data_IF_899362554814
#
_entry.id   IF_899362554814
#
_cell.length_a   1.000
_cell.length_b   1.000
_cell.length_c   1.000
_cell.angle_alpha   90.00
_cell.angle_beta   90.00
_cell.angle_gamma   90.00
#
_symmetry.space_group_name_H-M   'P 1'
#
loop_
_entity.id
_entity.type
_entity.pdbx_description
1 polymer ?
#
# COMPACT_ATOMS: atom_id res chain seq x y z
N UNK A 1 1.51 7.34 29.54
CA UNK A 1 -0.08 6.80 28.91
C UNK A 1 0.17 5.75 27.58
N UNK A 2 -0.07 4.44 27.23
CA UNK A 2 -0.10 3.48 26.61
C UNK A 2 -0.99 3.57 25.69
N UNK A 3 -0.95 4.08 24.26
CA UNK A 3 -1.65 4.06 23.15
C UNK A 3 -2.81 2.65 23.05
N UNK A 4 -4.01 2.60 23.13
CA UNK A 4 -4.35 1.31 23.61
C UNK A 4 -5.16 1.03 21.75
N UNK A 5 -4.25 0.25 20.76
CA UNK A 5 -5.05 0.43 19.69
C UNK A 5 -6.52 -0.52 19.50
N UNK A 6 -7.88 0.24 19.56
CA UNK A 6 -8.59 -0.49 19.57
C UNK A 6 -9.17 -1.86 18.05
N UNK A 7 -8.93 -2.62 17.84
CA UNK A 7 -9.20 -3.47 16.93
C UNK A 7 -10.63 -3.76 15.98
N UNK A 8 -10.60 -3.31 15.12
CA UNK A 8 -12.23 -3.56 14.68
C UNK A 8 -12.66 -3.62 13.41
N UNK A 9 -11.77 -4.15 12.62
CA UNK A 9 -11.73 -4.20 11.00
C UNK A 9 -10.85 -4.80 9.99
N UNK A 10 -11.00 -6.15 9.78
CA UNK A 10 -9.94 -6.92 9.26
C UNK A 10 -10.51 -6.90 7.65
N UNK A 11 -9.85 -6.66 6.77
CA UNK A 11 -10.24 -6.36 5.15
C UNK A 11 -9.07 -7.48 4.44
N UNK A 12 -9.85 -7.84 3.26
CA UNK A 12 -8.84 -8.78 2.35
C UNK A 12 -8.75 -7.81 1.16
N UNK A 13 -7.82 -7.22 0.84
CA UNK A 13 -7.50 -6.53 -0.49
C UNK A 13 -6.35 -7.28 -1.37
N UNK A 14 -6.49 -7.49 -2.99
CA UNK A 14 -6.12 -8.13 -3.68
C UNK A 14 -5.71 -6.25 -4.67
N UNK A 15 -4.19 -5.71 -4.36
CA UNK A 15 -3.79 -5.13 -4.91
C UNK A 15 -3.33 -6.00 -6.65
N UNK A 16 -3.37 -5.12 -7.62
CA UNK A 16 -3.07 -5.56 -9.01
C UNK A 16 -2.33 -4.02 -9.49
N UNK A 17 -0.99 -4.67 -10.07
CA UNK A 17 -0.22 -3.81 -10.59
C UNK A 17 -0.65 -2.91 -12.28
N UNK A 18 -0.35 -1.71 -12.01
CA UNK A 18 -1.40 -0.99 -12.63
C UNK A 18 -0.24 0.01 -13.21
N UNK A 19 -0.37 -0.59 -14.87
CA UNK A 19 0.86 0.29 -15.47
C UNK A 19 -0.18 1.27 -16.62
N UNK A 20 0.47 1.98 -16.69
CA UNK A 20 0.00 3.58 -17.17
C UNK A 20 0.56 2.75 -19.03
N UNK A 21 -0.30 3.18 -20.29
CA UNK A 21 0.09 2.66 -21.38
C UNK A 21 1.43 3.07 -22.04
N UNK A 22 2.61 4.07 -21.26
CA UNK A 22 3.47 4.49 -21.67
C UNK A 22 5.07 3.81 -21.14
N UNK A 23 4.87 2.77 -20.25
CA UNK A 23 6.22 2.07 -19.83
C UNK A 23 6.79 1.34 -20.46
N UNK A 24 7.46 1.78 -21.96
CA UNK A 24 8.52 1.06 -22.65
C UNK A 24 9.44 0.81 -22.12
N UNK A 25 9.99 -0.48 -21.63
CA UNK A 25 10.80 -1.27 -20.87
C UNK A 25 10.93 -1.56 -20.07
N UNK A 26 11.23 -2.55 -19.07
CA UNK A 26 12.30 -3.49 -19.90
C UNK A 26 12.23 -4.89 -19.99
N UNK A 27 12.34 -5.24 -21.10
CA UNK A 27 12.51 -6.50 -22.15
C UNK A 27 13.33 -7.31 -21.42
N UNK A 28 13.73 -7.14 -19.91
CA UNK A 28 15.43 -8.09 -19.85
C UNK A 28 14.81 -8.86 -18.36
N UNK A 29 13.57 -9.45 -17.93
CA UNK A 29 13.51 -10.45 -17.07
C UNK A 29 13.08 -11.98 -17.90
N UNK A 30 13.50 -12.02 -19.15
CA UNK A 30 12.84 -13.47 -19.85
C UNK A 30 13.96 -14.65 -19.81
N UNK A 31 15.19 -14.61 -18.75
CA UNK A 31 15.79 -15.36 -19.23
C UNK A 31 16.53 -16.26 -17.88
N UNK A 32 16.25 -15.66 -17.13
CA UNK A 32 16.75 -17.00 -15.89
C UNK A 32 15.42 -16.90 -14.47
N UNK A 33 15.17 -18.10 -14.28
CA UNK A 33 14.34 -18.81 -13.39
C UNK A 33 13.38 -17.55 -12.83
N UNK A 34 11.85 -18.18 -12.99
CA UNK A 34 10.88 -17.32 -11.96
C UNK A 34 11.77 -16.37 -10.87
N UNK A 35 11.82 -14.84 -11.00
CA UNK A 35 12.11 -13.95 -10.53
C UNK A 35 10.98 -13.79 -9.52
N UNK A 36 10.73 -13.94 -8.24
CA UNK A 36 9.85 -13.65 -7.26
C UNK A 36 9.63 -12.34 -7.32
N UNK A 37 8.83 -11.42 -8.17
CA UNK A 37 8.91 -9.99 -8.72
C UNK A 37 9.27 -8.97 -7.29
N UNK A 38 9.87 -8.51 -7.27
CA UNK A 38 10.23 -7.70 -5.71
C UNK A 38 8.93 -6.29 -6.34
N UNK A 39 8.35 -5.67 -5.34
CA UNK A 39 7.78 -4.78 -5.67
C UNK A 39 8.93 -3.22 -6.08
N UNK A 40 8.59 -2.89 -7.54
CA UNK A 40 9.77 -1.91 -7.79
C UNK A 40 9.60 -0.70 -7.74
N UNK A 41 10.36 0.61 -7.54
CA UNK A 41 10.10 1.76 -7.34
C UNK A 41 10.30 2.85 -8.69
N UNK A 42 9.40 3.35 -9.24
CA UNK A 42 7.94 4.15 -8.91
C UNK A 42 7.33 2.78 -9.36
N UNK A 43 6.21 2.55 -8.59
CA UNK A 43 5.20 1.47 -8.76
C UNK A 43 3.76 1.95 -8.67
N UNK A 44 2.80 1.26 -9.23
CA UNK A 44 1.33 1.60 -8.98
C UNK A 44 0.22 0.34 -9.07
N UNK A 45 -0.33 0.59 -7.42
CA UNK A 45 -1.29 -0.86 -7.66
C UNK A 45 -2.74 -0.24 -6.94
N UNK A 46 -3.58 -0.75 -7.65
CA UNK A 46 -4.68 -0.64 -7.60
C UNK A 46 -5.41 -1.80 -6.71
N UNK A 47 -6.15 -1.56 -6.11
CA UNK A 47 -6.85 -3.01 -5.07
C UNK A 47 -8.26 -2.70 -6.07
N UNK A 48 -9.29 -4.26 -5.38
CA UNK A 48 -10.44 -4.71 -6.42
C UNK A 48 -11.68 -3.62 -6.03
N UNK A 49 -11.13 -2.53 -5.15
CA UNK A 49 -12.81 -1.17 -4.78
C UNK A 49 -11.78 0.17 -5.39
N UNK A 50 -10.88 0.01 -6.29
CA UNK A 50 -10.54 1.56 -7.14
C UNK A 50 -9.23 1.70 -6.17
N UNK A 51 -9.03 1.39 -5.40
CA UNK A 51 -7.68 2.39 -4.16
C UNK A 51 -6.89 2.19 -4.69
N UNK A 52 -5.91 3.16 -4.53
CA UNK A 52 -4.65 3.32 -5.30
C UNK A 52 -3.69 3.62 -4.12
N UNK A 53 -2.45 2.64 -4.12
CA UNK A 53 -1.46 2.70 -3.40
C UNK A 53 -0.36 3.25 -5.16
N UNK A 54 0.40 4.05 -4.68
CA UNK A 54 1.75 4.55 -5.78
C UNK A 54 2.73 4.75 -4.63
N UNK A 55 3.88 3.37 -5.34
CA UNK A 55 4.96 3.75 -4.55
C UNK A 55 6.00 4.71 -5.40
N UNK A 56 6.66 5.63 -4.59
CA UNK A 56 7.40 6.46 -5.36
C UNK A 56 8.72 6.42 -5.18
N UNK A 57 9.50 5.57 -4.04
CA UNK A 57 10.78 5.49 -3.74
C UNK A 57 10.84 4.03 -2.62
N UNK A 58 11.69 3.38 -2.74
CA UNK A 58 11.87 1.77 -2.17
C UNK A 58 13.36 2.19 -2.58
N UNK A 59 14.20 2.35 -1.13
CA UNK A 59 15.73 1.59 -0.59
C UNK A 59 16.01 0.44 -1.21
N UNK A 60 16.87 0.26 -1.97
CA UNK A 60 17.17 -1.43 -2.04
C UNK A 60 17.88 -1.92 -0.60
N UNK A 61 18.37 -1.53 -0.10
CA UNK A 61 19.43 -1.26 1.02
C UNK A 61 18.60 -1.77 2.56
N UNK A 62 17.32 -1.04 2.38
CA UNK A 62 16.74 -1.32 3.89
C UNK A 62 15.45 -1.81 3.47
N UNK A 63 14.82 -1.97 2.13
CA UNK A 63 13.34 -2.28 1.73
C UNK A 63 12.44 -1.12 2.60
N UNK A 64 12.84 -0.52 2.94
CA UNK A 64 11.48 1.09 3.03
C UNK A 64 11.53 1.44 1.89
N UNK A 65 10.15 1.44 1.82
CA UNK A 65 9.53 2.47 0.94
C UNK A 65 8.39 3.74 1.40
N UNK A 66 8.23 4.40 0.26
CA UNK A 66 7.65 5.96 0.90
C UNK A 66 6.43 6.02 -0.76
N UNK A 67 5.37 6.96 -0.32
CA UNK A 67 4.68 6.84 -1.86
C UNK A 67 2.74 7.47 -1.09
N UNK A 68 1.88 6.86 -1.67
CA UNK A 68 0.67 7.64 -1.49
C UNK A 68 -0.23 6.52 -1.33
N UNK A 69 -1.33 6.51 -0.89
CA UNK A 69 -2.79 5.64 -0.93
C UNK A 69 -3.82 6.78 -1.31
N UNK A 70 -4.95 6.36 -2.51
CA UNK A 70 -5.69 7.28 -2.24
C UNK A 70 -6.80 5.82 -2.16
N UNK A 71 -7.91 6.10 -1.47
CA UNK A 71 -9.15 5.27 -1.05
C UNK A 71 -10.35 5.55 -1.82
N UNK A 72 -10.90 4.84 -2.63
CA UNK A 72 -11.38 4.87 -3.46
C UNK A 72 -13.18 3.92 -3.19
N UNK A 73 -12.90 3.21 -1.93
CA UNK A 73 -14.07 2.49 -1.72
C UNK A 73 -15.14 3.35 -1.51
N UNK A 74 -15.96 2.82 -1.69
CA UNK A 74 -17.71 3.25 -1.54
C UNK A 74 -18.10 2.85 -0.02
N UNK A 75 -18.88 4.16 0.80
CA UNK A 75 -19.56 3.91 2.21
C UNK A 75 -18.04 3.92 3.27
N UNK A 76 -16.72 3.97 3.18
CA UNK A 76 -16.16 4.49 3.88
C UNK A 76 -15.10 5.49 3.81
N UNK A 77 -14.97 6.01 5.16
CA UNK A 77 -14.66 8.05 4.84
C UNK A 77 -12.46 8.30 4.62
N UNK A 78 -12.46 9.59 4.08
CA UNK A 78 -11.32 9.22 3.94
C UNK A 78 -10.93 9.07 1.88
N UNK A 79 -12.01 9.18 1.30
CA UNK A 79 -12.26 9.06 0.33
C UNK A 79 -11.58 9.92 -1.30
N UNK A 80 -11.04 9.74 -2.41
CA UNK A 80 -10.45 10.16 -3.33
C UNK A 80 -9.48 11.62 -2.83
N UNK A 81 -8.70 11.72 -1.52
CA UNK A 81 -7.46 12.69 -1.42
C UNK A 81 -5.91 11.23 -1.20
N UNK A 82 -5.42 11.76 -1.72
CA UNK A 82 -3.98 10.97 -1.18
C UNK A 82 -3.30 11.25 0.00
N UNK A 83 -3.29 10.40 0.70
CA UNK A 83 -2.51 10.02 1.96
C UNK A 83 -1.58 9.34 2.06
N UNK A 84 -0.30 9.86 3.03
CA UNK A 84 1.15 9.39 2.98
C UNK A 84 0.89 8.19 3.25
N UNK A 85 1.98 7.05 2.39
CA UNK A 85 2.24 5.68 3.02
C UNK A 85 3.88 5.90 3.39
N UNK A 86 3.92 4.77 4.50
CA UNK A 86 5.35 4.17 4.66
C UNK A 86 5.06 2.94 4.65
N UNK A 87 6.22 2.16 4.41
CA UNK A 87 6.19 0.21 5.22
C UNK A 87 7.54 0.03 4.03
N UNK A 88 7.57 -1.58 4.19
CA UNK A 88 9.26 -1.99 4.21
C UNK A 88 8.58 -3.16 3.26
N UNK A 89 9.46 -3.72 2.34
CA UNK A 89 9.48 -4.78 1.71
C UNK A 89 10.98 -5.72 1.79
N UNK A 90 10.34 -7.01 2.24
CA UNK A 90 11.55 -8.17 2.46
C UNK A 90 11.23 -9.08 1.85
N UNK A 91 11.93 -9.25 0.68
CA UNK A 91 11.97 -10.67 -0.28
C UNK A 91 10.59 -10.40 -1.14
N UNK A 92 9.91 -10.95 -0.87
CA UNK A 92 8.61 -10.93 -1.10
C UNK A 92 7.31 -10.56 -0.55
N UNK A 93 7.68 -10.33 1.36
CA UNK A 93 6.58 -9.47 2.08
C UNK A 93 6.48 -8.07 2.11
N UNK A 94 5.50 -7.39 1.76
CA UNK A 94 5.37 -6.14 1.89
C UNK A 94 4.37 -5.94 3.10
N UNK A 95 4.59 -4.85 3.73
CA UNK A 95 3.86 -4.49 4.91
C UNK A 95 4.09 -2.86 4.80
N UNK A 96 2.92 -2.35 5.13
CA UNK A 96 2.76 -1.18 4.94
C UNK A 96 1.46 -0.28 6.01
N UNK A 97 1.72 0.72 5.79
CA UNK A 97 0.77 1.84 7.09
C UNK A 97 -0.05 2.97 6.54
N UNK A 98 -1.15 3.49 6.67
CA UNK A 98 -2.11 4.55 5.99
C UNK A 98 -2.08 5.62 7.21
N UNK A 99 -1.89 6.43 7.25
CA UNK A 99 -1.95 7.49 8.40
C UNK A 99 -2.93 8.13 7.66
N UNK A 100 -4.14 8.28 8.25
CA UNK A 100 -5.36 8.71 7.93
C UNK A 100 -5.81 10.43 7.91
N UNK A 101 -4.37 11.12 8.20
CA UNK A 101 -3.98 12.54 8.75
C UNK A 101 -3.59 13.06 7.65
N UNK A 102 -3.69 14.38 6.86
CA UNK A 102 -3.07 14.99 5.77
C UNK A 102 -3.38 16.44 6.34
N UNK A 103 -2.19 17.49 5.92
CA UNK A 103 -2.54 18.98 5.58
C UNK A 103 -3.96 19.72 5.27
N UNK A 104 -4.16 19.21 3.81
CA UNK A 104 -5.19 19.21 2.77
C UNK A 104 -6.15 18.04 2.83
N UNK A 105 -6.40 17.16 3.32
CA UNK A 105 -7.37 16.18 3.66
C UNK A 105 -8.12 15.61 4.91
N UNK A 106 -9.37 15.23 4.83
CA UNK A 106 -10.11 15.10 5.94
C UNK A 106 -9.10 14.45 6.89
N UNK A 107 -9.06 14.38 7.67
CA UNK A 107 -8.69 13.76 9.41
C UNK A 107 -9.65 12.30 9.35
N UNK A 108 -9.23 11.30 9.06
CA UNK A 108 -10.19 10.60 9.84
C UNK A 108 -9.68 9.67 11.23
N UNK A 109 -9.07 10.38 11.96
CA UNK A 109 -8.61 9.88 13.26
C UNK A 109 -8.23 8.28 13.06
N UNK A 110 -7.50 6.98 12.49
CA UNK A 110 -7.49 6.09 12.09
C UNK A 110 -5.96 5.99 11.60
N UNK A 111 -5.57 4.28 11.50
CA UNK A 111 -4.47 4.69 10.97
C UNK A 111 -4.89 2.71 10.65
N UNK A 112 -4.37 1.59 9.04
CA UNK A 112 -4.46 1.26 8.33
C UNK A 112 -3.10 0.67 8.46
N UNK A 113 -3.04 -0.79 9.32
CA UNK A 113 -1.83 -1.50 8.45
C UNK A 113 -2.35 -2.60 7.68
N UNK A 114 -1.45 -2.86 6.51
CA UNK A 114 -1.80 -3.86 5.44
C UNK A 114 -0.35 -5.09 5.67
N UNK A 115 -0.67 -5.77 5.60
CA UNK A 115 0.26 -7.00 5.38
C UNK A 115 0.18 -7.77 3.91
N UNK A 116 1.09 -8.24 3.10
CA UNK A 116 1.02 -9.13 2.06
C UNK A 116 1.96 -9.63 1.58
N UNK A 117 1.95 -10.56 0.35
CA UNK A 117 3.24 -10.99 -0.01
C UNK A 117 2.72 -10.82 -1.82
N UNK A 118 3.95 -10.07 -2.47
CA UNK A 118 3.95 -10.25 -3.93
C UNK A 118 3.85 -11.90 -4.70
N UNK A 119 2.93 -11.99 -5.41
CA UNK A 119 2.81 -13.12 -6.41
C UNK A 119 2.57 -12.17 -7.76
N UNK A 120 3.16 -12.62 -8.43
CA UNK A 120 3.54 -11.68 -9.91
C UNK A 120 3.09 -10.43 -10.01
N UNK A 121 1.55 -10.06 -10.57
CA UNK A 121 1.30 -8.92 -10.69
C UNK A 121 0.43 -8.79 -9.50
N UNK A 122 0.21 -9.27 -8.62
CA UNK A 122 -0.87 -8.93 -7.48
C UNK A 122 -0.20 -8.96 -5.96
N UNK A 123 -0.85 -8.41 -5.46
CA UNK A 123 -0.33 -8.52 -3.42
C UNK A 123 -1.58 -8.65 -2.47
N UNK A 124 -2.05 -9.63 -2.68
CA UNK A 124 -3.06 -10.11 -1.47
C UNK A 124 -2.46 -9.90 -0.18
N UNK A 125 -3.36 -8.70 0.39
CA UNK A 125 -3.00 -8.11 1.39
C UNK A 125 -4.30 -8.35 2.48
N UNK A 126 -4.02 -8.87 3.98
CA UNK A 126 -4.70 -8.34 4.87
C UNK A 126 -4.34 -6.97 5.94
N UNK A 127 -5.53 -6.16 6.04
CA UNK A 127 -5.46 -5.08 6.43
C UNK A 127 -6.48 -4.84 7.42
N UNK A 128 -5.25 -4.41 9.01
CA UNK A 128 -6.22 -3.97 10.12
C UNK A 128 -6.39 -2.80 10.35
N UNK A 129 -7.70 -1.90 10.54
CA UNK A 129 -7.86 -0.49 10.61
C UNK A 129 -8.32 -0.37 12.62
N UNK A 130 -7.02 0.57 12.67
CA UNK A 130 -7.12 1.07 13.99
C UNK A 130 -7.41 2.33 14.44
N UNK A 131 -8.07 2.93 15.30
CA UNK A 131 -9.18 4.34 15.47
C UNK A 131 -7.32 4.21 16.00
N UNK A 132 -7.06 6.30 16.27
CA UNK A 132 -6.41 6.62 17.09
C UNK A 132 -7.41 7.80 17.80
N UNK A 133 -7.43 7.63 19.01
CA UNK A 133 -8.28 8.46 20.23
C UNK A 133 -7.09 9.41 21.05
N UNK A 134 -7.71 10.21 21.32
CA UNK A 134 -7.55 10.54 22.68
C UNK A 134 -7.81 10.29 23.80
N UNK A 135 -7.31 10.10 24.87
CA UNK A 135 -8.15 9.31 26.07
C UNK A 135 -8.45 10.65 26.69
#
# INVERSE_FOLDING_TARGET
MRAHLRQRLRSCLLLGEYHDTLDCAPALCRYVGACSRAVASPSKWVNQRGSLLSIQTLDASTGNFAGTYVNNATEVSCQGQPYLVAGVVTANRIAFYVNWTAPAAPNCATITIWNGRVADKNIPTAGTLFYVGSD
#
